data_IF_802347757917
#
_entry.id   IF_802347757917
#
_cell.length_a   1.000
_cell.length_b   1.000
_cell.length_c   1.000
_cell.angle_alpha   90.00
_cell.angle_beta   90.00
_cell.angle_gamma   90.00
#
_symmetry.space_group_name_H-M   'P 1'
#
loop_
_entity.id
_entity.type
_entity.pdbx_description
1 polymer ?
#
# COMPACT_ATOMS: atom_id res chain seq x y z
N UNK A 1 5.23 -8.60 2.33
CA UNK A 1 5.62 -7.64 1.68
C UNK A 1 7.02 -7.05 1.73
N UNK A 2 7.39 -6.14 0.68
CA UNK A 2 8.43 -5.62 1.11
C UNK A 2 8.39 -3.73 0.93
N UNK A 3 8.10 -3.03 2.11
CA UNK A 3 7.28 -1.84 1.35
C UNK A 3 7.86 -1.02 0.37
N UNK A 4 9.73 -0.94 0.68
CA UNK A 4 9.94 -0.16 -0.44
C UNK A 4 9.89 -0.46 -1.50
N UNK A 5 10.47 -2.07 -1.83
CA UNK A 5 9.83 -2.54 -3.56
C UNK A 5 9.02 -2.48 -4.01
N UNK A 6 7.32 -2.03 -2.56
CA UNK A 6 6.32 -2.48 -3.33
C UNK A 6 5.66 -1.16 -3.78
N UNK A 7 5.81 -0.29 -2.91
CA UNK A 7 5.39 1.44 -2.98
C UNK A 7 5.73 2.35 -4.41
N UNK A 8 6.56 1.82 -4.67
CA UNK A 8 7.62 2.69 -4.98
C UNK A 8 7.42 2.15 -6.97
N UNK A 9 6.67 0.77 -7.19
CA UNK A 9 6.78 0.35 -8.06
C UNK A 9 4.76 0.68 -8.08
N UNK A 10 4.25 1.55 -7.11
CA UNK A 10 2.32 1.18 -6.94
C UNK A 10 2.24 2.74 -7.18
N UNK A 11 3.56 3.39 -7.22
CA UNK A 11 3.42 4.58 -7.19
C UNK A 11 3.45 5.28 -8.76
N UNK A 12 4.05 4.58 -9.27
CA UNK A 12 4.55 4.84 -10.95
C UNK A 12 3.37 3.93 -11.45
N UNK A 13 2.61 2.75 -11.06
CA UNK A 13 1.53 2.38 -11.71
C UNK A 13 0.16 3.16 -11.59
N UNK A 14 -0.13 3.84 -10.28
CA UNK A 14 -1.14 5.09 -10.33
C UNK A 14 -0.60 6.16 -11.14
N UNK A 15 0.53 6.54 -11.39
CA UNK A 15 0.60 7.51 -12.29
C UNK A 15 0.55 7.22 -13.31
N UNK A 16 0.46 6.23 -14.06
CA UNK A 16 0.73 5.96 -15.55
C UNK A 16 -1.22 5.69 -16.16
N UNK A 17 -1.94 5.20 -14.66
CA UNK A 17 -3.40 5.75 -15.06
C UNK A 17 -4.20 6.73 -14.61
N UNK A 18 -2.75 7.92 -14.38
CA UNK A 18 -3.89 9.39 -13.79
C UNK A 18 -4.19 9.40 -12.78
N UNK A 19 -3.91 8.18 -12.03
CA UNK A 19 -3.60 8.63 -10.36
C UNK A 19 -3.18 9.03 -9.36
N UNK A 20 -3.36 9.50 -8.39
CA UNK A 20 -2.45 9.39 -7.31
C UNK A 20 -3.11 9.79 -5.81
N UNK A 21 -1.84 8.87 -5.35
CA UNK A 21 -2.22 8.91 -3.59
C UNK A 21 -1.35 9.54 -2.54
N UNK A 22 -1.76 10.40 -2.02
CA UNK A 22 -1.52 11.27 -1.05
C UNK A 22 -1.81 10.99 0.06
N UNK A 23 -1.53 10.47 1.15
CA UNK A 23 -1.89 9.53 2.53
C UNK A 23 -1.05 9.47 3.74
N UNK A 24 -1.57 9.37 4.80
CA UNK A 24 -0.43 9.30 5.84
C UNK A 24 -0.99 7.36 6.10
N UNK A 25 0.42 7.11 6.17
CA UNK A 25 0.29 5.36 6.57
C UNK A 25 1.23 5.12 7.75
N UNK A 26 0.76 4.21 8.87
CA UNK A 26 1.23 3.77 10.04
C UNK A 26 2.07 2.19 9.99
N UNK A 27 2.17 1.88 11.29
CA UNK A 27 2.57 0.83 11.30
C UNK A 27 3.87 0.41 10.99
N UNK A 28 3.61 -0.97 10.62
CA UNK A 28 5.24 -1.67 10.39
C UNK A 28 5.34 -0.90 9.33
N UNK A 29 4.91 -0.87 8.02
CA UNK A 29 5.26 -0.55 6.74
C UNK A 29 6.01 0.72 6.87
N UNK A 30 5.18 1.91 7.91
CA UNK A 30 5.59 3.37 7.79
C UNK A 30 7.03 3.21 8.60
N UNK A 31 7.39 2.20 9.86
CA UNK A 31 8.78 2.42 10.27
C UNK A 31 9.59 1.65 9.34
N UNK A 32 9.40 0.51 8.26
CA UNK A 32 10.21 0.43 7.16
C UNK A 32 10.31 1.28 6.28
N UNK A 33 9.88 2.16 6.01
CA UNK A 33 9.56 3.26 5.06
C UNK A 33 10.77 4.20 5.70
N UNK A 34 10.81 4.93 6.81
CA UNK A 34 11.32 5.88 7.40
C UNK A 34 12.88 5.35 7.77
N UNK A 35 12.76 3.66 7.51
CA UNK A 35 14.79 3.21 7.60
C UNK A 35 14.38 2.83 9.25
N UNK A 36 13.34 2.83 10.55
CA UNK A 36 13.51 2.25 11.56
C UNK A 36 13.88 0.80 11.49
N UNK A 37 13.24 -0.08 10.33
CA UNK A 37 13.71 -1.59 11.14
C UNK A 37 13.67 -1.77 9.56
N UNK A 38 14.19 -2.80 9.18
CA UNK A 38 14.37 -3.63 8.09
C UNK A 38 13.83 -5.17 7.74
N UNK A 39 12.53 -4.95 8.25
CA UNK A 39 11.59 -6.81 8.06
C UNK A 39 10.93 -6.53 7.25
N UNK A 40 9.74 -7.59 6.15
CA UNK A 40 8.84 -7.59 5.56
C UNK A 40 7.31 -7.12 6.58
N UNK A 41 6.47 -6.78 5.81
CA UNK A 41 4.85 -6.35 6.26
C UNK A 41 4.14 -7.33 5.58
N UNK A 42 2.62 -7.85 6.42
CA UNK A 42 1.84 -8.06 5.57
C UNK A 42 1.18 -6.85 4.65
N UNK A 43 0.91 -5.92 4.98
CA UNK A 43 0.32 -5.07 4.16
C UNK A 43 1.09 -3.46 4.70
N UNK A 44 0.22 -2.65 4.36
CA UNK A 44 -0.16 -1.27 4.45
C UNK A 44 -0.71 -0.38 4.88
N UNK A 45 -1.22 -0.05 6.00
CA UNK A 45 -2.51 0.36 6.58
C UNK A 45 -1.96 2.06 6.06
N UNK A 46 -3.50 2.36 5.54
CA UNK A 46 -3.58 3.82 5.09
C UNK A 46 -4.75 4.67 6.18
N UNK A 47 -3.78 5.66 7.39
CA UNK A 47 -5.00 6.08 8.48
C UNK A 47 -5.50 7.43 7.96
N UNK A 48 -5.19 8.09 6.92
CA UNK A 48 -5.93 9.11 6.25
C UNK A 48 -5.23 9.99 4.88
N UNK A 49 -5.79 9.80 3.87
CA UNK A 49 -7.70 9.67 3.92
C UNK A 49 -8.01 8.23 4.06
N UNK A 50 -9.40 8.24 3.75
CA UNK A 50 -10.25 6.98 3.59
C UNK A 50 -9.41 6.97 1.61
N UNK A 51 -8.93 5.26 1.95
CA UNK A 51 -8.48 4.73 0.51
C UNK A 51 -9.90 5.15 -1.03
N UNK A 52 -9.43 6.11 -1.57
CA UNK A 52 -10.15 6.18 -2.71
C UNK A 52 -10.62 5.00 -3.83
N UNK A 53 -12.23 4.76 -4.04
CA UNK A 53 -12.44 3.40 -4.74
C UNK A 53 -11.65 3.53 -6.09
N UNK A 54 -10.94 4.07 -6.37
CA UNK A 54 -10.17 4.24 -7.47
C UNK A 54 -8.89 3.83 -7.39
N UNK A 55 -8.60 4.18 -6.17
CA UNK A 55 -6.97 3.62 -5.56
C UNK A 55 -6.72 2.42 -5.11
N UNK A 56 -8.10 2.20 -4.48
CA UNK A 56 -8.58 0.40 -4.34
C UNK A 56 -8.54 -0.68 -5.57
N UNK A 57 -9.06 -0.09 -6.29
CA UNK A 57 -9.21 -0.91 -7.49
C UNK A 57 -7.95 -0.65 -8.13
N UNK A 58 -7.21 -0.13 -7.73
CA UNK A 58 -5.72 0.05 -8.68
C UNK A 58 -4.49 -0.89 -7.85
N UNK A 59 -4.78 -0.86 -6.43
CA UNK A 59 -3.98 -1.45 -5.63
C UNK A 59 -4.35 -3.05 -5.68
N UNK A 60 -5.74 -3.43 -6.21
CA UNK A 60 -6.21 -4.69 -6.38
C UNK A 60 -5.59 -5.14 -8.01
N UNK A 61 -5.75 -4.31 -9.02
CA UNK A 61 -5.07 -4.39 -9.96
C UNK A 61 -3.37 -4.76 -10.31
N UNK A 62 -2.26 -3.90 -9.24
CA UNK A 62 -1.34 -3.84 -9.26
C UNK A 62 -0.97 -5.07 -8.40
N UNK A 63 -2.24 -5.81 -7.57
CA UNK A 63 -1.90 -7.27 -6.69
C UNK A 63 -2.13 -8.25 -7.98
N UNK A 64 -2.57 -7.93 -8.76
CA UNK A 64 -2.91 -9.41 -9.64
C UNK A 64 -1.50 -9.15 -10.67
N UNK A 65 -1.23 -8.20 -11.18
CA UNK A 65 0.03 -7.89 -12.12
C UNK A 65 1.64 -8.55 -11.20
N UNK A 66 1.49 -8.32 -9.46
CA UNK A 66 2.89 -8.18 -9.41
C UNK A 66 2.67 -10.15 -9.03
N UNK A 67 1.55 -10.74 -8.61
CA UNK A 67 1.15 -11.74 -8.79
C UNK A 67 1.33 -12.51 -9.99
N UNK A 68 1.24 -12.26 -11.30
CA UNK A 68 1.56 -12.33 -12.72
C UNK A 68 3.38 -13.04 -13.05
N UNK A 69 4.33 -11.85 -11.77
CA UNK A 69 5.48 -12.29 -12.23
C UNK A 69 6.04 -13.07 -10.70
N UNK A 70 4.93 -13.66 -10.15
CA UNK A 70 5.55 -15.09 -9.78
C UNK A 70 6.23 -14.67 -7.96
N UNK A 71 5.74 -13.01 -7.58
CA UNK A 71 6.08 -12.40 -6.10
C UNK A 71 4.51 -12.13 -5.88
N UNK A 72 4.39 -12.77 -4.40
CA UNK A 72 3.15 -13.00 -3.49
C UNK A 72 2.92 -11.60 -3.06
N UNK A 73 1.60 -10.97 -3.37
CA UNK A 73 0.83 -9.58 -2.79
C UNK A 73 -0.05 -9.90 -2.84
N UNK A 74 -0.78 -9.79 -1.76
CA UNK A 74 -2.10 -10.06 -1.37
C UNK A 74 -3.24 -9.03 -1.68
N UNK A 75 -4.44 -9.62 -2.21
CA UNK A 75 -5.30 -7.82 -2.42
C UNK A 75 -5.72 -6.89 -1.58
N UNK A 76 -5.61 -7.61 -0.11
CA UNK A 76 -5.73 -6.64 0.87
C UNK A 76 -4.67 -5.58 1.37
N UNK A 77 -2.79 -5.70 0.81
CA UNK A 77 -2.05 -4.92 0.28
C UNK A 77 -1.49 -3.43 1.27
N UNK A 78 -2.43 -2.78 0.97
CA UNK A 78 -2.94 -1.36 1.05
C UNK A 78 -4.61 -1.39 1.28
N UNK A 79 -4.56 -1.19 2.85
CA UNK A 79 -6.26 -1.04 3.24
C UNK A 79 -6.22 0.02 4.11
N UNK A 80 -7.09 0.48 4.32
CA UNK A 80 -7.36 1.31 5.31
C UNK A 80 -7.38 0.93 6.75
N UNK A 81 -5.93 1.39 7.50
CA UNK A 81 -6.08 0.97 8.86
C UNK A 81 -6.83 1.19 10.07
N UNK A 82 -6.52 0.72 11.29
CA UNK A 82 -7.71 0.96 12.08
C UNK A 82 -7.88 2.41 12.27
N UNK A 83 -8.39 3.19 11.16
CA UNK A 83 -9.66 4.67 11.65
C UNK A 83 -9.60 4.28 13.07
N UNK A 84 -9.30 5.30 13.86
CA UNK A 84 -10.05 5.51 15.14
C UNK A 84 -11.66 5.01 15.43
N UNK A 85 -11.27 3.88 15.96
CA UNK A 85 -12.46 3.68 17.07
C UNK A 85 -12.40 4.69 18.20
N UNK A 86 -12.36 6.14 17.96
CA UNK A 86 -12.34 7.38 18.39
C UNK A 86 -13.96 7.25 18.89
N UNK A 87 -14.30 6.87 19.98
CA UNK A 87 -15.30 7.11 20.82
C UNK A 87 -16.74 7.40 20.19
#
# INVERSE_FOLDING_TARGET
MKPRETIRPFDAFLAARGLKLEAVIVGGAALVLLGAITRETRDCDVMVPDLPRDNLGAAHAFAAEVRGTGVPLQDDWLNNGPAGHGV
#
